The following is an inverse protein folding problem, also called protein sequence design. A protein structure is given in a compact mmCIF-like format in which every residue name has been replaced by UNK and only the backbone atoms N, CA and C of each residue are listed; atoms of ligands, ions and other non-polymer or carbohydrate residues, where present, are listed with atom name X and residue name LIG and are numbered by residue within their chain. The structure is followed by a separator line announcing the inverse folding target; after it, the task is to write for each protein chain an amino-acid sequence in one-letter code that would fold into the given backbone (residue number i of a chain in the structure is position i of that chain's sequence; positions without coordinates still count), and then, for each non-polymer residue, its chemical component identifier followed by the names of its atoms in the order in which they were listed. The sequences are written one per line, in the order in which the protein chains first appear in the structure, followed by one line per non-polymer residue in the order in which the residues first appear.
data_IF_192973741796
#
_entry.id   IF_192973741796
#
_cell.length_a   1.000
_cell.length_b   1.000
_cell.length_c   1.000
_cell.angle_alpha   90.00
_cell.angle_beta   90.00
_cell.angle_gamma   90.00
#
_symmetry.space_group_name_H-M   'P 1'
#
loop_
_entity.id
_entity.type
_entity.pdbx_description
1 polymer ?
#
# COMPACT_ATOMS: atom_id res chain seq x y z
N UNK A 1 3.07 15.24 -12.17
CA UNK A 1 3.77 14.50 -11.69
C UNK A 1 3.67 13.44 -10.57
N UNK A 2 1.99 14.20 -9.61
CA UNK A 2 1.72 13.13 -9.08
C UNK A 2 0.26 12.09 -9.69
N UNK A 3 -0.13 12.43 -10.61
CA UNK A 3 -0.81 11.17 -11.91
C UNK A 3 -0.36 10.49 -12.87
N UNK A 4 1.10 10.29 -12.97
CA UNK A 4 2.33 9.80 -13.09
C UNK A 4 3.00 8.89 -12.07
N UNK A 5 2.95 9.52 -10.99
CA UNK A 5 3.66 8.41 -10.10
C UNK A 5 3.00 7.92 -9.57
N UNK A 6 1.60 7.86 -9.49
CA UNK A 6 0.42 7.04 -9.18
C UNK A 6 0.38 5.37 -9.56
N UNK A 7 -0.13 5.73 -11.21
CA UNK A 7 0.54 4.87 -12.14
C UNK A 7 1.48 4.30 -12.28
N UNK A 8 2.54 4.58 -11.96
CA UNK A 8 3.70 3.36 -12.32
C UNK A 8 4.48 2.95 -10.60
N UNK A 9 4.64 3.79 -9.61
CA UNK A 9 4.55 3.59 -8.10
C UNK A 9 3.94 2.49 -8.04
N UNK A 10 2.82 2.94 -7.92
CA UNK A 10 1.55 1.84 -7.30
C UNK A 10 1.73 0.31 -7.28
N UNK A 11 1.70 0.08 -8.91
CA UNK A 11 2.08 -1.30 -9.00
C UNK A 11 3.44 -2.04 -8.62
N UNK A 12 4.20 -1.10 -8.49
CA UNK A 12 5.38 -1.84 -8.13
C UNK A 12 5.57 -1.78 -6.46
N UNK A 13 5.00 -1.11 -5.88
CA UNK A 13 4.92 -1.24 -4.77
C UNK A 13 3.96 -2.00 -4.44
N UNK A 14 2.93 -2.89 -4.75
CA UNK A 14 1.84 -3.64 -4.54
C UNK A 14 2.44 -4.97 -5.31
N UNK A 15 3.03 -5.21 -6.58
CA UNK A 15 3.80 -6.74 -6.08
C UNK A 15 5.03 -6.45 -5.71
N UNK A 16 5.73 -6.34 -5.12
CA UNK A 16 6.54 -5.93 -3.52
C UNK A 16 6.18 -6.48 -2.28
N UNK A 17 4.79 -5.85 -2.77
CA UNK A 17 4.05 -6.06 -1.07
C UNK A 17 3.49 -7.67 -0.98
N UNK A 18 3.10 -7.96 -2.49
CA UNK A 18 2.42 -9.59 -2.71
C UNK A 18 3.72 -10.36 -2.90
N UNK A 19 5.12 -10.02 -3.34
CA UNK A 19 6.41 -11.20 -3.31
C UNK A 19 6.84 -10.99 -1.83
N UNK A 20 6.46 -9.81 -0.96
CA UNK A 20 6.68 -10.39 0.65
C UNK A 20 5.44 -11.46 1.34
N UNK A 21 4.57 -11.46 0.97
CA UNK A 21 3.65 -12.59 1.20
C UNK A 21 4.02 -13.82 0.96
N UNK A 22 4.60 -13.74 -0.11
CA UNK A 22 5.25 -15.02 -0.80
C UNK A 22 5.94 -15.37 0.13
N UNK A 23 7.30 -14.45 0.42
CA UNK A 23 8.07 -15.11 0.77
C UNK A 23 7.72 -15.61 2.45
N UNK A 24 7.17 -14.79 2.78
CA UNK A 24 6.18 -15.31 4.41
C UNK A 24 5.48 -16.59 4.27
N UNK A 25 4.45 -16.80 3.42
CA UNK A 25 3.80 -18.35 2.91
C UNK A 25 4.85 -19.23 2.86
N UNK A 26 6.24 -18.97 2.07
CA UNK A 26 7.06 -20.02 2.31
C UNK A 26 7.59 -20.17 3.44
N UNK A 27 7.85 -19.44 4.55
CA UNK A 27 8.80 -19.75 5.45
C UNK A 27 7.58 -20.42 6.47
N UNK A 28 6.00 -19.94 6.47
CA UNK A 28 5.34 -20.73 7.15
C UNK A 28 5.36 -22.40 7.12
N UNK A 29 5.00 -22.84 5.46
CA UNK A 29 4.79 -23.75 5.31
C UNK A 29 6.33 -24.68 5.62
N UNK A 30 7.43 -24.31 5.94
CA UNK A 30 8.59 -24.94 5.78
C UNK A 30 8.67 -24.81 7.40
N UNK A 31 8.86 -24.28 8.38
CA UNK A 31 8.06 -23.86 9.23
C UNK A 31 7.33 -25.00 10.26
N UNK A 32 6.13 -25.24 9.83
CA UNK A 32 4.93 -25.60 10.04
C UNK A 32 5.07 -27.61 9.77
N UNK A 33 6.02 -27.31 8.54
CA UNK A 33 6.29 -28.63 8.00
C UNK A 33 7.75 -29.19 8.67
N UNK A 34 8.55 -28.88 9.38
CA UNK A 34 9.86 -28.89 9.68
C UNK A 34 9.76 -30.46 10.01
N UNK A 35 9.31 -31.15 10.38
CA UNK A 35 9.22 -32.38 10.82
C UNK A 35 9.67 -33.46 9.34
N UNK A 36 8.19 -32.98 8.58
CA UNK A 36 8.46 -33.42 7.14
C UNK A 36 9.91 -32.80 6.59
N UNK A 37 10.27 -32.35 6.75
CA UNK A 37 11.54 -31.22 5.63
C UNK A 37 12.49 -32.19 6.39
N UNK A 38 12.72 -32.16 7.57
CA UNK A 38 14.07 -33.06 7.93
C UNK A 38 13.62 -34.42 7.95
N UNK A 39 13.09 -35.29 8.15
CA UNK A 39 12.64 -36.36 7.66
C UNK A 39 12.68 -37.20 6.19
N UNK A 40 12.18 -36.20 5.21
CA UNK A 40 12.87 -36.56 4.42
C UNK A 40 14.22 -35.91 3.65
N UNK A 41 14.78 -35.14 4.34
CA UNK A 41 16.26 -34.14 4.15
C UNK A 41 16.08 -33.58 2.99
N UNK A 42 14.84 -32.68 2.90
CA UNK A 42 14.66 -31.71 2.16
C UNK A 42 15.21 -29.98 2.37
N UNK A 43 15.69 -29.94 3.29
CA UNK A 43 16.40 -28.88 3.69
C UNK A 43 16.97 -27.66 2.05
N UNK A 44 17.68 -28.53 1.77
CA UNK A 44 18.00 -27.25 0.39
C UNK A 44 17.29 -26.80 -0.65
N UNK A 45 16.81 -28.11 -0.83
CA UNK A 45 15.04 -27.43 -1.87
C UNK A 45 14.31 -26.32 -0.43
N UNK A 46 13.74 -26.48 0.37
CA UNK A 46 13.08 -24.98 0.58
C UNK A 46 13.76 -23.99 1.19
N UNK A 47 15.28 -24.23 1.35
CA UNK A 47 16.02 -22.84 1.33
C UNK A 47 16.02 -22.29 -0.28
N UNK A 48 16.09 -23.16 -1.66
CA UNK A 48 15.73 -22.96 -2.35
C UNK A 48 14.50 -22.37 -3.18
N UNK A 49 13.82 -22.96 -2.15
CA UNK A 49 12.14 -22.09 -2.45
C UNK A 49 12.41 -20.54 -1.59
N UNK A 50 12.98 -20.95 -0.60
CA UNK A 50 13.29 -19.29 -0.04
C UNK A 50 13.98 -18.58 -0.85
N UNK A 51 15.14 -18.50 -1.02
CA UNK A 51 15.82 -17.72 -1.95
C UNK A 51 15.33 -17.30 -3.15
N UNK A 52 14.70 -18.38 -3.45
CA UNK A 52 13.95 -17.47 -5.11
C UNK A 52 12.84 -16.72 -5.02
N UNK A 53 11.95 -17.03 -4.03
CA UNK A 53 10.97 -16.15 -3.41
C UNK A 53 11.57 -15.19 -2.72
N UNK A 54 12.69 -14.75 -1.95
CA UNK A 54 13.57 -13.75 -1.90
C UNK A 54 14.19 -13.08 -2.69
N UNK A 55 14.51 -13.20 -3.95
CA UNK A 55 15.29 -12.82 -4.87
C UNK A 55 13.82 -11.77 -5.38
N UNK A 56 13.05 -12.76 -5.93
CA UNK A 56 11.63 -11.98 -6.22
C UNK A 56 11.32 -10.47 -5.69
N UNK A 57 11.32 -10.61 -4.52
CA UNK A 57 10.85 -9.87 -3.50
C UNK A 57 12.10 -8.53 -3.90
N UNK A 58 13.42 -8.74 -3.73
CA UNK A 58 14.51 -7.97 -4.14
C UNK A 58 14.15 -7.45 -5.29
N UNK A 59 13.58 -7.96 -6.23
CA UNK A 59 13.66 -7.30 -7.78
C UNK A 59 12.77 -6.33 -8.00
N UNK A 60 11.43 -6.87 -7.16
CA UNK A 60 10.16 -5.56 -6.71
C UNK A 60 10.70 -4.94 -5.76
N UNK A 61 10.97 -4.67 -4.90
CA UNK A 61 11.52 -3.39 -4.14
C UNK A 61 12.75 -2.65 -4.80
N UNK A 62 13.75 -3.04 -5.39
CA UNK A 62 14.55 -2.26 -6.20
C UNK A 62 13.64 -2.08 -7.10
N UNK A 63 12.86 -2.72 -8.15
CA UNK A 63 12.12 -1.36 -8.86
C UNK A 63 11.71 -0.04 -8.37
N UNK A 64 10.96 -0.56 -6.94
CA UNK A 64 10.13 0.35 -6.22
C UNK A 64 11.15 1.35 -6.22
N UNK A 65 12.12 0.86 -5.52
CA UNK A 65 13.14 2.36 -5.25
C UNK A 65 13.65 2.90 -6.12
N UNK A 66 13.64 2.39 -7.53
CA UNK A 66 14.14 3.30 -8.50
C UNK A 66 12.89 3.86 -9.37
N UNK A 67 12.18 3.83 -9.40
CA UNK A 67 10.56 4.52 -9.13
C UNK A 67 11.12 5.92 -8.16
N UNK A 68 11.35 5.45 -7.23
CA UNK A 68 11.09 6.36 -6.15
C UNK A 68 12.34 7.74 -6.03
N UNK A 69 13.49 7.27 -6.29
CA UNK A 69 14.56 7.65 -6.26
C UNK A 69 14.37 9.12 -8.16
N UNK A 70 13.40 8.54 -8.42
CA UNK A 70 13.18 10.28 -9.52
C UNK A 70 12.09 11.02 -8.99
N UNK A 71 11.23 10.07 -8.72
CA UNK A 71 9.84 11.09 -7.97
C UNK A 71 10.31 11.90 -7.26
N UNK A 72 10.87 11.17 -5.70
CA UNK A 72 11.35 12.16 -4.40
C UNK A 72 12.00 13.52 -4.82
N UNK A 73 13.50 13.67 -5.67
CA UNK A 73 14.02 14.50 -6.12
C UNK A 73 13.29 15.56 -6.94
N UNK A 74 12.45 15.19 -7.67
CA UNK A 74 11.85 16.01 -8.73
C UNK A 74 11.00 16.94 -7.58
N UNK A 75 10.46 16.31 -6.61
CA UNK A 75 9.14 16.81 -5.78
C UNK A 75 10.15 17.95 -5.03
N UNK A 76 11.04 17.59 -4.52
CA UNK A 76 11.57 18.42 -3.83
C UNK A 76 12.56 19.71 -4.09
N UNK A 77 12.47 19.51 -5.84
CA UNK A 77 13.59 20.55 -6.48
C UNK A 77 12.63 21.73 -7.02
N UNK A 78 11.03 21.22 -6.95
CA UNK A 78 10.60 22.33 -7.50
C UNK A 78 10.38 23.58 -6.39
N UNK A 79 10.17 23.58 -5.11
CA UNK A 79 10.39 24.90 -4.19
C UNK A 79 11.72 25.53 -4.28
N UNK A 80 12.75 24.72 -4.24
CA UNK A 80 14.26 24.83 -5.00
C UNK A 80 14.25 25.90 -5.75
N UNK A 81 13.26 25.37 -6.91
CA UNK A 81 13.97 25.95 -8.08
C UNK A 81 13.14 27.46 -7.93
N UNK A 82 11.73 27.19 -7.28
CA UNK A 82 10.87 28.40 -6.87
C UNK A 82 11.85 29.57 -6.00
N UNK A 83 12.28 28.77 -5.24
CA UNK A 83 13.36 29.93 -4.64
C UNK A 83 14.34 30.39 -5.02
N UNK A 84 15.41 29.55 -6.27
CA UNK A 84 16.25 30.18 -7.08
C UNK A 84 15.79 31.10 -8.42
N UNK A 85 14.56 31.07 -8.73
CA UNK A 85 13.74 31.89 -9.83
C UNK A 85 13.50 33.31 -9.07
N UNK A 86 12.77 33.16 -7.77
CA UNK A 86 12.91 34.51 -6.93
C UNK A 86 13.79 35.25 -6.58
N UNK A 87 14.81 34.65 -6.74
CA UNK A 87 16.26 35.17 -6.32
C UNK A 87 16.75 35.72 -7.56
N UNK A 88 16.55 35.15 -8.56
CA UNK A 88 17.42 35.65 -9.99
C UNK A 88 16.32 37.05 -10.31
N UNK A 89 14.96 36.65 -10.34
CA UNK A 89 13.82 37.42 -10.94
C UNK A 89 13.76 38.45 -10.15
N UNK A 90 13.57 38.19 -8.86
CA UNK A 90 13.44 39.30 -7.66
C UNK A 90 14.16 40.40 -7.51
N UNK A 91 15.96 40.05 -7.59
CA UNK A 91 16.81 40.17 -7.38
C UNK A 91 17.09 41.36 -8.56
N UNK A 92 16.58 41.08 -9.74
CA UNK A 92 17.16 41.83 -11.20
C UNK A 92 15.86 42.92 -11.19
N UNK A 93 14.64 42.62 -10.84
CA UNK A 93 14.08 43.74 -10.42
C UNK A 93 14.26 44.80 -8.97
N UNK A 94 14.78 44.19 -8.40
CA UNK A 94 15.32 45.10 -6.93
C UNK A 94 16.06 45.84 -7.61
N UNK A 95 17.53 45.47 -8.88
CA UNK A 95 17.85 46.67 -8.82
C UNK A 95 17.80 47.42 -9.88
N UNK A 96 16.75 47.33 -10.80
CA UNK A 96 16.47 48.25 -11.64
C UNK A 96 15.26 49.05 -11.53
N UNK A 97 15.12 49.25 -9.80
CA UNK A 97 14.31 49.85 -9.25
C UNK A 97 12.62 49.59 -9.10
N UNK A 98 12.42 48.93 -9.77
CA UNK A 98 11.29 48.14 -9.79
C UNK A 98 10.16 47.76 -8.59
N UNK A 99 10.84 47.30 -7.82
CA UNK A 99 10.49 46.79 -6.31
C UNK A 99 11.18 47.42 -5.31
N UNK A 100 10.94 47.50 -4.52
CA UNK A 100 11.95 47.83 -3.10
C UNK A 100 12.86 47.00 -2.28
N UNK A 101 13.86 47.25 -1.71
CA UNK A 101 14.28 45.69 -1.38
C UNK A 101 13.12 45.59 0.23
N UNK A 102 12.36 46.12 0.81
CA UNK A 102 11.46 45.63 1.69
C UNK A 102 10.89 44.72 1.28
N UNK A 103 9.92 45.17 -0.27
CA UNK A 103 8.92 44.75 -1.00
C UNK A 103 9.78 42.70 -1.27
N UNK A 104 10.66 42.95 -1.91
CA UNK A 104 11.98 41.51 -2.34
C UNK A 104 11.98 40.59 -1.14
N UNK A 105 12.50 41.41 0.57
CA UNK A 105 12.12 40.38 1.66
C UNK A 105 11.46 39.91 2.18
N UNK A 106 9.81 40.77 1.99
CA UNK A 106 8.73 40.35 2.19
C UNK A 106 8.01 39.10 1.64
N UNK A 107 8.65 39.38 0.27
CA UNK A 107 7.69 38.42 -0.99
C UNK A 107 8.77 36.91 -0.37
N UNK A 108 9.76 36.97 -0.54
CA UNK A 108 10.37 35.89 -0.45
C UNK A 108 10.20 35.04 1.02
N UNK A 109 10.23 36.38 1.95
CA UNK A 109 9.54 35.45 3.34
C UNK A 109 8.25 34.81 3.03
N UNK A 110 7.27 35.37 2.45
CA UNK A 110 6.18 34.71 1.83
C UNK A 110 6.09 33.12 1.05
N UNK A 111 7.08 33.46 0.40
CA UNK A 111 7.58 32.34 -0.17
C UNK A 111 8.01 31.13 0.30
N UNK A 112 8.52 31.40 1.07
CA UNK A 112 9.50 30.14 1.77
C UNK A 112 8.12 29.43 2.99
N UNK A 113 7.68 30.48 4.12
CA UNK A 113 6.31 30.12 4.56
C UNK A 113 5.35 29.40 3.54
N UNK A 114 5.35 29.35 2.66
CA UNK A 114 4.29 28.83 1.69
C UNK A 114 4.61 26.84 1.61
N UNK A 115 6.00 27.23 1.62
CA UNK A 115 6.70 25.76 1.55
C UNK A 115 6.21 24.84 1.67
N UNK A 116 6.06 24.94 3.37
CA UNK A 116 5.54 24.07 4.75
C UNK A 116 3.90 23.65 4.41
N UNK A 117 2.88 24.62 4.89
CA UNK A 117 1.94 24.42 4.09
C UNK A 117 1.40 23.41 2.92
N UNK A 118 2.01 24.36 1.84
CA UNK A 118 1.75 23.43 0.19
C UNK A 118 2.39 21.84 0.52
N UNK A 119 3.13 21.63 1.21
CA UNK A 119 3.73 19.95 1.54
C UNK A 119 2.52 19.60 2.68
N UNK A 120 2.26 19.95 3.44
CA UNK A 120 1.36 19.85 4.16
C UNK A 120 0.06 19.33 3.54
N UNK A 121 -0.82 20.32 2.66
CA UNK A 121 -1.76 19.85 2.06
C UNK A 121 -1.26 18.69 0.96
N UNK A 122 0.00 18.41 0.13
CA UNK A 122 0.29 17.25 -0.69
C UNK A 122 0.20 15.47 0.15
N UNK A 123 0.88 16.10 1.69
CA UNK A 123 0.69 14.84 2.62
C UNK A 123 -1.06 14.21 3.10
N UNK A 124 -1.77 15.26 3.35
CA UNK A 124 -3.09 15.08 3.78
C UNK A 124 -3.81 14.43 2.38
N UNK A 125 -3.59 14.51 1.38
CA UNK A 125 -3.97 14.15 0.08
C UNK A 125 -3.97 12.71 0.35
N UNK A 126 -2.51 12.27 0.24
CA UNK A 126 -1.91 10.84 0.21
C UNK A 126 -2.29 10.30 1.24
N UNK A 127 -2.74 10.71 2.54
CA UNK A 127 -3.13 10.06 3.81
C UNK A 127 -4.92 9.77 3.21
N UNK A 128 -5.77 10.68 2.95
CA UNK A 128 -6.83 10.60 2.55
C UNK A 128 -6.97 9.81 1.40
N UNK A 129 -6.09 9.45 0.48
CA UNK A 129 -6.34 8.59 -0.67
C UNK A 129 -6.26 6.79 -0.17
N UNK A 130 -5.01 6.67 1.58
CA UNK A 130 -4.92 5.88 2.00
C UNK A 130 -6.28 4.83 3.08
N UNK A 131 -6.83 6.34 3.42
CA UNK A 131 -7.70 6.50 4.35
C UNK A 131 -9.33 5.66 3.72
N UNK A 132 -9.04 6.60 2.24
CA UNK A 132 -10.56 5.59 1.63
C UNK A 132 -10.17 4.48 1.50
N UNK A 133 -9.07 3.91 0.91
CA UNK A 133 -8.64 2.56 0.43
C UNK A 133 -9.24 1.09 1.82
N UNK A 134 -8.89 1.91 3.21
CA UNK A 134 -9.45 1.08 4.32
C UNK A 134 -10.48 1.32 4.62
N UNK A 135 -11.03 2.36 4.29
CA UNK A 135 -12.59 2.27 4.58
C UNK A 135 -13.41 1.41 4.08
N UNK A 136 -12.81 1.22 2.66
CA UNK A 136 -13.69 0.80 1.55
C UNK A 136 -13.73 -0.66 2.39
N UNK A 137 -12.40 -1.49 2.36
CA UNK A 137 -12.41 -2.65 2.91
C UNK A 137 -12.90 -3.63 4.14
N UNK A 138 -12.99 -2.00 4.96
CA UNK A 138 -13.76 -1.85 6.43
C UNK A 138 -16.07 -1.96 5.98
N UNK A 139 -15.90 -0.92 5.18
CA UNK A 139 -17.57 -0.97 4.84
C UNK A 139 -17.92 -2.80 3.96
N UNK A 140 -17.05 -3.06 3.30
CA UNK A 140 -17.18 -4.40 2.74
C UNK A 140 -17.36 -5.41 3.93
N UNK A 141 -16.53 -5.43 4.67
CA UNK A 141 -16.83 -6.35 6.43
C UNK A 141 -17.77 -5.87 6.76
N UNK A 142 -18.55 -5.26 6.84
CA UNK A 142 -20.00 -4.49 7.70
C UNK A 142 -20.83 -4.70 7.38
N UNK A 143 -21.20 -4.49 5.70
CA UNK A 143 -22.00 -4.52 4.65
C UNK A 143 -22.05 -6.76 3.96
N UNK A 144 -21.02 -7.08 4.54
CA UNK A 144 -21.48 -8.34 4.72
C UNK A 144 -22.57 -8.82 4.76
N UNK A 145 -23.43 -9.99 3.70
CA UNK A 145 -24.71 -9.83 4.20
C UNK A 145 -24.31 -11.65 4.72
N UNK A 146 -24.84 -12.11 5.96
CA UNK A 146 -24.69 -13.93 6.02
C UNK A 146 -25.36 -14.28 5.13
N UNK A 147 -25.04 -15.33 4.82
CA UNK A 147 -25.33 -17.03 3.94
C UNK A 147 -26.02 -17.51 4.43
N UNK A 148 -26.13 -17.82 5.76
CA UNK A 148 -27.14 -18.35 6.29
C UNK A 148 -27.70 -17.44 7.14
N UNK A 149 -28.82 -17.31 7.08
CA UNK A 149 -29.91 -16.81 7.63
C UNK A 149 -30.86 -17.80 8.87
N UNK A 150 -30.56 -17.03 9.65
CA UNK A 150 -31.87 -17.40 11.29
C UNK A 150 -32.98 -17.91 10.60
N UNK A 151 -33.62 -19.05 10.68
CA UNK A 151 -35.44 -19.18 10.14
C UNK A 151 -35.67 -19.18 12.23
N UNK A 152 -36.12 -18.65 12.67
CA UNK A 152 -36.65 -18.68 14.03
C UNK A 152 -38.02 -19.15 14.07
N UNK A 153 -38.13 -20.45 13.94
CA UNK A 153 -39.20 -21.49 14.73
C UNK A 153 -38.45 -22.25 15.91
N UNK A 154 -38.88 -21.35 17.50
CA UNK A 154 -38.65 -21.89 18.22
C UNK A 154 -39.25 -23.60 18.23
N UNK A 155 -38.66 -24.23 18.85
CA UNK A 155 -38.83 -25.73 18.76
C UNK A 155 -39.30 -25.68 20.16
N UNK A 156 -40.37 -26.74 20.26
CA UNK A 156 -40.74 -27.47 22.09
C UNK A 156 -39.63 -28.00 22.22
N UNK A 157 -39.69 -27.70 23.57
CA UNK A 157 -38.37 -28.32 24.66
C UNK A 157 -38.48 -29.80 24.64
N UNK A 158 -39.26 -30.51 24.07
CA UNK A 158 -39.59 -31.71 24.44
C UNK A 158 -38.99 -32.38 22.40
N UNK A 159 -39.00 -31.33 22.24
CA UNK A 159 -38.38 -32.07 20.72
C UNK A 159 -37.34 -32.91 20.75
N UNK A 160 -37.67 -34.12 19.64
CA UNK A 160 -36.61 -34.88 19.09
C UNK A 160 -35.90 -34.62 19.11
N UNK A 161 -34.00 -34.72 19.42
CA UNK A 161 -33.05 -34.62 19.09
C UNK A 161 -32.51 -35.43 18.22
N UNK A 162 -32.92 -35.64 17.18
CA UNK A 162 -32.56 -37.46 16.71
C UNK A 162 -32.01 -36.26 15.23
N UNK A 163 -31.04 -36.77 14.83
CA UNK A 163 -30.15 -35.89 13.60
C UNK A 163 -30.16 -37.55 12.71
N UNK A 164 -30.47 -36.95 11.31
CA UNK A 164 -30.68 -38.05 10.27
C UNK A 164 -29.74 -37.30 8.70
N UNK A 165 -29.09 -37.99 8.36
CA UNK A 165 -28.76 -37.70 6.87
C UNK A 165 -29.11 -38.50 6.24
N UNK A 166 -30.02 -38.13 4.96
CA UNK A 166 -30.46 -38.48 4.30
C UNK A 166 -29.38 -38.17 2.68
N UNK A 167 -29.32 -39.27 1.40
CA UNK A 167 -28.89 -38.52 0.21
C UNK A 167 -27.78 -37.29 0.64
N UNK A 168 -27.08 -36.95 1.57
CA UNK A 168 -26.46 -35.87 1.63
C UNK A 168 -25.19 -35.38 0.78
N UNK A 169 -25.30 -34.40 -0.34
CA UNK A 169 -23.92 -33.97 -0.49
C UNK A 169 -23.66 -32.78 -0.31
N UNK A 170 -22.18 -32.39 0.13
CA UNK A 170 -21.45 -31.55 0.35
C UNK A 170 -20.23 -31.21 -0.19
N UNK A 171 -19.71 -30.07 -0.44
CA UNK A 171 -18.36 -29.41 -1.45
C UNK A 171 -18.28 -28.40 -0.97
N UNK A 172 -17.36 -28.09 -0.25
CA UNK A 172 -16.51 -26.66 0.03
C UNK A 172 -16.29 -26.09 -1.02
N UNK A 173 -15.95 -25.95 -2.45
CA UNK A 173 -16.07 -25.03 -3.45
C UNK A 173 -16.48 -26.13 -4.78
N UNK A 174 -17.91 -25.59 -5.05
CA UNK A 174 -18.38 -25.85 -5.98
C UNK A 174 -18.03 -25.98 -7.66
N UNK A 175 -16.81 -25.62 -7.99
CA UNK A 175 -16.11 -25.36 -9.28
C UNK A 175 -15.55 -26.56 -9.40
N UNK A 176 -14.68 -27.55 -8.07
CA UNK A 176 -13.94 -28.52 -7.44
C UNK A 176 -14.58 -29.40 -6.72
N UNK A 177 -15.66 -30.15 -6.99
CA UNK A 177 -16.13 -30.97 -6.56
C UNK A 177 -15.44 -32.51 -5.98
#
# INVERSE_FOLDING_TARGET
IAKRSRKKLFPATWYAQGQAAAVASVVDGAVTGVRVVKGFGQEDQETGKLRAAGRRLFGGRMRSIRLNSRYTPALQAVPELAQVAMLALGGWMATEGRVTLGTFVAFSTYLAQLVGPVRMLAMVITVAQQARAGAERVFELIDTEPVIREGATELPADAPGTVEFDDVRFVYDPERP
#
